data_IF_799348101210
#
_entry.id   IF_799348101210
#
_cell.length_a   1.000
_cell.length_b   1.000
_cell.length_c   1.000
_cell.angle_alpha   90.00
_cell.angle_beta   90.00
_cell.angle_gamma   90.00
#
_symmetry.space_group_name_H-M   'P 1'
#
loop_
_entity.id
_entity.type
_entity.pdbx_description
1 polymer ?
#
# COMPACT_ATOMS: atom_id res chain seq x y z
N UNK A 1 10.73 -9.00 -10.59
CA UNK A 1 11.24 -8.35 -9.78
C UNK A 1 10.63 -7.04 -9.37
N UNK A 2 9.66 -5.78 -9.93
CA UNK A 2 9.12 -5.35 -9.29
C UNK A 2 7.79 -5.67 -8.94
N UNK A 3 7.02 -6.82 -9.54
CA UNK A 3 6.10 -7.42 -8.86
C UNK A 3 6.24 -8.10 -7.30
N UNK A 4 7.25 -8.34 -7.00
CA UNK A 4 7.75 -9.03 -5.94
C UNK A 4 7.73 -7.49 -5.07
N UNK A 5 8.62 -6.79 -5.49
CA UNK A 5 8.88 -5.38 -4.39
C UNK A 5 7.10 -4.90 -4.35
N UNK A 6 6.32 -5.06 -5.02
CA UNK A 6 5.41 -4.60 -4.86
C UNK A 6 4.67 -4.66 -3.83
N UNK A 7 4.25 -6.24 -4.01
CA UNK A 7 3.64 -7.38 -2.76
C UNK A 7 4.20 -7.41 -1.48
N UNK A 8 5.89 -7.35 -1.33
CA UNK A 8 5.88 -6.91 -0.01
C UNK A 8 5.53 -5.86 0.50
N UNK A 9 5.30 -4.22 -0.39
CA UNK A 9 4.82 -3.31 0.07
C UNK A 9 3.62 -3.34 0.45
N UNK A 10 2.74 -4.10 -0.42
CA UNK A 10 1.66 -4.60 0.03
C UNK A 10 1.24 -4.97 1.28
N UNK A 11 1.76 -6.15 1.90
CA UNK A 11 2.01 -6.76 2.71
C UNK A 11 3.04 -5.66 4.17
N UNK A 12 3.68 -5.22 3.74
CA UNK A 12 3.95 -3.97 4.61
C UNK A 12 2.66 -3.22 5.06
N UNK A 13 2.14 -2.58 4.38
CA UNK A 13 1.01 -1.55 4.56
C UNK A 13 0.07 -1.96 4.92
N UNK A 14 -0.70 -3.42 4.84
CA UNK A 14 -1.54 -4.22 5.37
C UNK A 14 -0.97 -4.95 6.98
N UNK A 15 -0.03 -4.54 7.04
CA UNK A 15 0.63 -4.80 9.03
C UNK A 15 0.77 -3.77 9.50
N UNK A 16 0.92 -2.51 9.11
CA UNK A 16 1.06 -0.85 9.42
C UNK A 16 -0.61 -0.58 9.22
N UNK A 17 -1.32 -1.35 8.86
CA UNK A 17 -2.92 -1.22 9.12
C UNK A 17 -3.91 -1.41 10.04
N UNK A 18 -3.23 -2.82 10.28
CA UNK A 18 -3.27 -3.96 11.04
C UNK A 18 -3.20 -2.95 12.71
N UNK A 19 -1.90 -2.70 12.97
CA UNK A 19 -1.51 -2.00 14.02
C UNK A 19 -2.08 -1.35 14.24
N UNK A 20 -2.18 -0.34 13.16
CA UNK A 20 -3.23 1.03 12.89
C UNK A 20 -5.04 0.67 13.59
N UNK A 21 -5.19 -0.42 13.47
CA UNK A 21 -6.92 -0.60 13.44
C UNK A 21 -6.48 -1.21 15.27
N UNK A 22 -5.45 -1.80 15.58
CA UNK A 22 -5.66 -2.10 17.39
C UNK A 22 -5.33 -0.95 17.96
N UNK A 23 -4.55 -0.01 17.48
CA UNK A 23 -4.07 1.19 18.30
C UNK A 23 -6.01 2.00 18.74
N UNK A 24 -6.84 1.63 17.54
CA UNK A 24 -7.96 2.73 17.40
C UNK A 24 -8.78 1.72 18.82
N UNK A 25 -8.93 0.54 18.42
CA UNK A 25 -9.38 -0.49 19.59
C UNK A 25 -9.25 0.31 20.94
N UNK A 26 -7.85 0.13 21.17
CA UNK A 26 -7.02 0.26 22.31
C UNK A 26 -7.92 1.94 23.18
N UNK A 27 -7.48 2.88 22.08
CA UNK A 27 -7.77 4.18 22.01
C UNK A 27 -9.20 3.96 22.41
N UNK A 28 -10.09 3.32 22.27
CA UNK A 28 -11.85 2.89 22.47
C UNK A 28 -12.06 2.41 23.62
N UNK A 29 -11.53 1.36 23.93
CA UNK A 29 -11.72 1.01 25.29
C UNK A 29 -10.89 1.89 26.18
N UNK A 30 -9.89 2.53 26.50
CA UNK A 30 -9.22 3.31 27.05
C UNK A 30 -10.55 4.56 27.48
N UNK A 31 -11.39 5.35 26.48
CA UNK A 31 -11.97 6.14 26.46
C UNK A 31 -12.89 5.62 27.29
N UNK A 32 -13.69 4.38 27.13
CA UNK A 32 -14.94 3.98 27.95
C UNK A 32 -14.08 3.61 29.14
N UNK A 33 -12.72 3.31 29.64
CA UNK A 33 -12.52 3.15 31.09
C UNK A 33 -12.72 4.75 32.04
N UNK A 34 -12.20 5.57 30.71
CA UNK A 34 -12.54 7.20 31.61
C UNK A 34 -13.86 7.21 31.77
N UNK A 35 -14.63 6.89 31.27
CA UNK A 35 -16.07 7.39 31.21
C UNK A 35 -16.97 6.44 32.34
N UNK A 36 -16.20 5.28 32.08
CA UNK A 36 -17.02 4.38 33.24
C UNK A 36 -16.37 4.61 34.82
N UNK A 37 -15.20 4.83 34.62
CA UNK A 37 -14.74 5.45 35.86
C UNK A 37 -14.82 7.32 36.39
N UNK A 38 -15.65 7.68 35.78
CA UNK A 38 -17.03 9.18 35.81
C UNK A 38 -17.87 9.11 36.36
N UNK A 39 -18.84 7.77 36.15
CA UNK A 39 -19.94 6.84 36.54
C UNK A 39 -19.87 6.69 38.16
N UNK A 40 -18.89 6.06 37.83
CA UNK A 40 -18.82 4.96 39.46
C UNK A 40 -18.40 6.23 40.52
N UNK A 41 -17.85 7.25 40.26
CA UNK A 41 -17.57 7.84 41.52
C UNK A 41 -18.02 8.59 42.46
N UNK A 42 -17.90 8.12 43.62
CA UNK A 42 -18.28 8.10 44.98
C UNK A 42 -17.19 8.71 45.83
N UNK A 43 -17.97 9.38 46.56
CA UNK A 43 -17.60 9.96 48.04
C UNK A 43 -16.40 10.64 48.55
N UNK A 44 -15.43 10.42 48.87
CA UNK A 44 -14.44 11.13 49.20
C UNK A 44 -13.26 12.01 48.55
N UNK A 45 -12.39 13.33 49.15
CA UNK A 45 -11.65 13.56 48.51
C UNK A 45 -10.47 13.11 47.82
N UNK A 46 -10.41 12.10 48.25
CA UNK A 46 -9.25 11.09 48.39
C UNK A 46 -9.27 10.36 47.22
N UNK A 47 -10.56 9.42 47.40
CA UNK A 47 -11.04 8.61 45.73
C UNK A 47 -10.97 9.55 44.75
N UNK A 48 -11.60 10.80 44.97
CA UNK A 48 -11.71 11.83 43.84
C UNK A 48 -10.10 12.12 43.30
N UNK A 49 -9.34 12.64 44.22
CA UNK A 49 -7.39 12.30 43.75
C UNK A 49 -7.62 11.37 43.05
N UNK A 50 -7.32 10.17 43.56
CA UNK A 50 -7.15 9.09 42.92
C UNK A 50 -7.81 8.71 41.44
N UNK A 51 -9.05 8.92 41.50
CA UNK A 51 -10.03 8.69 39.93
C UNK A 51 -9.09 9.88 38.89
N UNK A 52 -8.53 11.25 39.73
CA UNK A 52 -7.93 12.17 38.86
C UNK A 52 -6.69 12.00 37.85
N UNK A 53 -6.21 11.21 38.93
CA UNK A 53 -4.64 10.69 38.56
C UNK A 53 -4.84 9.46 37.76
N UNK A 54 -5.91 8.50 37.22
CA UNK A 54 -6.08 7.28 37.13
C UNK A 54 -6.83 7.80 35.88
N UNK A 55 -7.77 8.75 35.02
CA UNK A 55 -7.98 9.63 34.29
C UNK A 55 -6.65 10.13 33.75
N UNK A 56 -5.75 10.92 34.56
CA UNK A 56 -4.53 11.86 33.76
C UNK A 56 -3.58 10.40 32.97
N UNK A 57 -3.40 9.15 34.06
CA UNK A 57 -3.13 8.39 33.46
C UNK A 57 -3.26 7.54 32.13
N UNK A 58 -4.54 7.42 31.99
CA UNK A 58 -5.30 6.79 30.89
C UNK A 58 -5.11 7.59 29.59
N UNK A 59 -4.88 9.08 30.24
CA UNK A 59 -5.03 10.63 28.93
C UNK A 59 -3.73 10.53 28.64
N UNK A 60 -2.73 10.37 29.43
CA UNK A 60 -1.48 10.33 29.12
C UNK A 60 -1.01 8.95 27.52
N UNK A 61 -1.44 8.01 27.89
CA UNK A 61 -1.75 6.55 27.21
C UNK A 61 -1.86 7.08 25.87
N UNK A 62 -3.43 7.36 25.83
CA UNK A 62 -4.21 7.58 25.15
C UNK A 62 -3.70 8.77 23.98
N UNK A 63 -2.77 9.51 24.57
CA UNK A 63 -1.90 10.65 23.62
C UNK A 63 -0.69 9.61 22.71
N UNK A 64 -0.03 9.17 24.29
CA UNK A 64 1.29 7.85 23.31
C UNK A 64 0.76 7.30 22.16
N UNK A 65 -0.40 6.51 22.21
CA UNK A 65 -1.05 5.86 20.60
C UNK A 65 -1.67 6.77 20.21
N UNK A 66 -2.25 8.24 20.27
CA UNK A 66 -1.93 8.69 18.86
C UNK A 66 -1.34 9.22 18.15
N UNK A 67 -0.07 9.97 18.89
CA UNK A 67 1.03 9.88 18.36
C UNK A 67 1.70 8.95 17.47
N UNK A 68 1.57 7.28 17.99
CA UNK A 68 2.21 6.32 17.34
C UNK A 68 1.48 5.96 16.33
N UNK A 69 0.16 6.39 16.57
CA UNK A 69 -1.38 6.54 14.73
C UNK A 69 -0.26 7.16 13.92
N UNK A 70 -0.29 8.30 13.92
CA UNK A 70 -0.06 9.38 13.07
C UNK A 70 1.35 9.25 12.49
N UNK A 71 2.38 8.71 13.35
CA UNK A 71 3.44 8.33 13.03
C UNK A 71 2.99 6.90 11.90
N UNK A 72 2.35 5.58 12.39
CA UNK A 72 1.80 4.79 11.09
C UNK A 72 1.39 5.02 9.78
N UNK A 73 0.33 6.37 10.03
CA UNK A 73 -0.51 6.65 9.09
C UNK A 73 0.39 7.66 8.04
N UNK A 74 1.33 8.14 8.50
CA UNK A 74 2.43 8.83 7.40
C UNK A 74 3.46 7.94 6.63
N UNK A 75 3.83 6.76 7.11
CA UNK A 75 4.24 5.86 6.76
C UNK A 75 2.99 4.60 5.49
N UNK A 76 2.04 3.74 6.28
CA UNK A 76 1.02 3.50 4.76
C UNK A 76 0.99 4.95 3.91
N UNK A 77 1.68 6.09 4.06
CA UNK A 77 0.94 7.16 2.95
C UNK A 77 2.32 6.92 1.82
N UNK A 78 3.69 6.79 2.52
CA UNK A 78 4.57 7.13 1.95
C UNK A 78 4.55 5.30 1.08
N UNK A 79 4.41 4.50 1.59
CA UNK A 79 3.75 2.86 1.00
C UNK A 79 3.34 3.41 0.02
N UNK A 80 2.11 4.15 -0.10
CA UNK A 80 0.98 4.20 -0.67
C UNK A 80 1.57 4.50 -2.15
N UNK A 81 2.20 5.92 -1.53
CA UNK A 81 3.02 6.54 -2.82
C UNK A 81 3.98 5.52 -3.78
N UNK A 82 4.68 4.69 -2.92
CA UNK A 82 5.83 4.02 -3.80
C UNK A 82 5.07 2.90 -4.27
N UNK A 83 4.33 2.52 -3.77
CA UNK A 83 3.09 1.42 -4.98
C UNK A 83 2.89 1.85 -6.10
N UNK A 84 2.19 3.07 -5.77
CA UNK A 84 1.93 3.48 -7.01
C UNK A 84 3.03 4.13 -7.76
N UNK A 85 3.98 4.31 -7.54
CA UNK A 85 5.34 4.73 -8.50
C UNK A 85 6.00 3.07 -9.23
N UNK A 86 5.87 2.22 -8.54
CA UNK A 86 6.35 1.04 -8.81
C UNK A 86 5.81 0.59 -9.72
N UNK A 87 4.30 0.91 -9.97
CA UNK A 87 3.05 0.01 -10.56
C UNK A 87 3.39 0.93 -11.81
N UNK A 88 3.32 2.15 -12.09
CA UNK A 88 3.43 3.03 -13.12
C UNK A 88 4.82 2.76 -13.56
N UNK A 89 6.10 2.00 -13.19
CA UNK A 89 7.22 1.90 -13.95
C UNK A 89 6.94 0.58 -14.74
N UNK A 90 6.15 -0.43 -13.79
CA UNK A 90 5.46 -2.02 -14.26
C UNK A 90 4.91 -1.86 -15.45
N UNK A 91 3.90 -0.64 -15.52
CA UNK A 91 2.94 -0.71 -16.49
C UNK A 91 3.84 -0.15 -17.87
N UNK A 92 4.69 1.26 -17.39
CA UNK A 92 5.69 1.39 -18.68
C UNK A 92 6.43 0.27 -19.56
N UNK A 93 6.89 -0.38 -18.69
CA UNK A 93 8.00 -1.71 -18.81
C UNK A 93 7.12 -2.55 -19.66
N UNK A 94 6.06 -2.95 -19.12
CA UNK A 94 5.04 -3.69 -19.92
C UNK A 94 4.69 -3.25 -21.35
N UNK A 95 4.28 -1.77 -21.95
CA UNK A 95 4.34 -1.25 -22.94
C UNK A 95 5.11 -1.30 -23.90
N UNK A 96 6.31 -0.66 -22.96
CA UNK A 96 7.65 -0.89 -24.02
C UNK A 96 7.80 -2.33 -24.37
N UNK A 97 7.83 -3.71 -23.81
CA UNK A 97 7.96 -5.20 -24.19
C UNK A 97 6.93 -5.25 -25.28
N UNK A 98 5.54 -4.67 -24.93
CA UNK A 98 4.31 -4.73 -26.44
C UNK A 98 4.91 -4.10 -27.41
N UNK A 99 5.16 -3.01 -27.67
CA UNK A 99 5.65 -2.10 -28.56
C UNK A 99 7.21 -3.15 -29.43
N UNK A 100 8.41 -3.23 -28.44
CA UNK A 100 9.37 -4.36 -29.35
C UNK A 100 8.78 -5.71 -29.86
N UNK A 101 7.71 -6.19 -29.22
CA UNK A 101 6.94 -7.53 -29.69
C UNK A 101 6.56 -7.02 -31.33
N UNK A 102 5.64 -5.98 -31.34
CA UNK A 102 4.80 -5.20 -32.66
C UNK A 102 5.65 -5.08 -33.38
N UNK A 103 6.79 -4.36 -33.07
CA UNK A 103 7.78 -4.35 -34.34
C UNK A 103 8.58 -5.56 -34.98
N UNK A 104 9.11 -6.35 -33.92
CA UNK A 104 9.08 -7.70 -34.42
C UNK A 104 8.57 -8.25 -35.51
N UNK A 105 6.98 -8.29 -35.13
CA UNK A 105 6.20 -8.82 -35.48
C UNK A 105 6.00 -8.36 -37.27
N UNK A 106 6.16 -6.63 -37.13
CA UNK A 106 5.66 -6.23 -38.10
C UNK A 106 7.17 -6.36 -39.26
N UNK A 107 8.69 -6.54 -38.67
CA UNK A 107 9.55 -6.92 -38.90
C UNK A 107 9.59 -8.18 -39.76
N UNK A 108 9.45 -9.08 -39.48
CA UNK A 108 9.17 -10.80 -39.50
C UNK A 108 8.48 -10.81 -41.06
N UNK A 109 7.00 -10.16 -40.87
CA UNK A 109 6.00 -9.89 -41.51
C UNK A 109 6.48 -8.94 -43.05
N UNK A 110 7.25 -7.91 -42.91
CA UNK A 110 8.13 -7.49 -44.11
C UNK A 110 9.24 -8.53 -44.83
N UNK A 111 10.11 -9.19 -43.96
CA UNK A 111 10.82 -9.93 -44.58
C UNK A 111 10.75 -11.17 -45.57
N UNK A 112 8.86 -11.73 -44.64
CA UNK A 112 8.24 -12.71 -45.31
C UNK A 112 7.78 -12.39 -46.48
N UNK A 113 7.07 -11.11 -46.72
CA UNK A 113 6.88 -10.70 -48.11
C UNK A 113 7.83 -10.78 -48.51
N UNK A 114 9.21 -9.65 -48.64
CA UNK A 114 9.77 -9.81 -49.56
C UNK A 114 10.73 -11.22 -49.88
N UNK A 115 10.33 -12.26 -49.33
CA UNK A 115 10.65 -13.55 -49.43
C UNK A 115 9.58 -13.99 -50.62
N UNK A 116 8.59 -14.05 -50.29
CA UNK A 116 7.35 -13.98 -51.22
C UNK A 116 7.30 -13.55 -52.35
N UNK A 117 7.88 -12.40 -52.28
CA UNK A 117 8.19 -11.64 -53.38
C UNK A 117 9.23 -11.97 -54.87
N UNK A 118 10.25 -12.15 -53.86
CA UNK A 118 11.52 -13.04 -54.43
C UNK A 118 11.32 -13.97 -55.14
N UNK A 119 10.35 -14.65 -54.15
CA UNK A 119 9.87 -16.50 -54.92
C UNK A 119 8.72 -16.11 -56.34
N UNK A 120 8.05 -15.21 -56.22
CA UNK A 120 7.26 -15.24 -57.31
C UNK A 120 7.53 -14.74 -58.43
N UNK A 121 8.74 -13.94 -58.53
CA UNK A 121 9.90 -13.46 -59.15
C UNK A 121 11.03 -14.64 -60.02
N UNK A 122 11.41 -15.29 -59.09
CA UNK A 122 12.11 -16.26 -59.63
C UNK A 122 11.31 -17.59 -60.38
N UNK A 123 9.90 -17.91 -60.19
CA UNK A 123 9.28 -18.68 -60.17
C UNK A 123 8.57 -17.95 -61.99
N UNK A 124 8.43 -16.75 -62.08
CA UNK A 124 8.17 -16.18 -63.40
C UNK A 124 9.24 -16.02 -64.37
N UNK A 125 10.24 -15.99 -63.56
CA UNK A 125 11.68 -16.01 -64.53
C UNK A 125 11.57 -17.42 -65.42
N UNK A 126 11.65 -18.63 -64.58
CA UNK A 126 12.01 -19.95 -64.97
C UNK A 126 10.70 -20.32 -66.00
N UNK A 127 9.65 -20.01 -65.23
CA UNK A 127 8.16 -20.45 -66.15
C UNK A 127 8.34 -19.75 -67.23
#
# INVERSE_FOLDING_TARGET
MKKSQIEQKLIEKASLQQEIYQIDESVEKFTQDINTATVQKLGSISDFMVLSMHKNSIRYEITKLIKRKNELLKKVETLFLEIIELQKESEQYKYILEEEKEERRKAKMHDEMLQNEEFIQSSYIRG
#
